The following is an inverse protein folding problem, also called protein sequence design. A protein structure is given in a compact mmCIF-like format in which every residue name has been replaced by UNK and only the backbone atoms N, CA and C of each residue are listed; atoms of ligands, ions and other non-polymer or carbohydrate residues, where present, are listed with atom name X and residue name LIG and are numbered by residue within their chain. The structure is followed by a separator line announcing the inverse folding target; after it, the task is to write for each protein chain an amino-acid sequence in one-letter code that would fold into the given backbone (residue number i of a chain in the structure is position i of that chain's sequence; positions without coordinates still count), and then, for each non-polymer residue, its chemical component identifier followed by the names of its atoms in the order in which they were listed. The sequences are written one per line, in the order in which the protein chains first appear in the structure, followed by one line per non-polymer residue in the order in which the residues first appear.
data_IF_440209928354
#
_entry.id   IF_440209928354
#
_cell.length_a   1.000
_cell.length_b   1.000
_cell.length_c   1.000
_cell.angle_alpha   90.00
_cell.angle_beta   90.00
_cell.angle_gamma   90.00
#
_symmetry.space_group_name_H-M   'P 1'
#
loop_
_entity.id
_entity.type
_entity.pdbx_description
1 polymer ?
#
# COMPACT_ATOMS: atom_id res chain seq x y z
N UNK A 1 13.30 27.02 1.06
CA UNK A 1 12.98 26.79 0.11
C UNK A 1 11.32 26.87 -0.38
N UNK A 2 11.30 27.91 -1.25
CA UNK A 2 9.48 28.27 -1.60
C UNK A 2 9.07 27.15 -2.15
N UNK A 3 8.20 26.24 -1.68
CA UNK A 3 7.84 25.04 -2.32
C UNK A 3 6.42 25.88 -3.59
N UNK A 4 7.37 25.69 -4.64
CA UNK A 4 7.08 25.78 -6.20
C UNK A 4 5.63 25.17 -6.05
N UNK A 5 4.46 26.03 -6.17
CA UNK A 5 3.48 24.85 -6.25
C UNK A 5 2.85 25.77 -7.80
N UNK A 6 2.36 24.79 -8.09
CA UNK A 6 1.36 24.60 -9.66
C UNK A 6 -0.07 25.03 -9.66
N UNK A 7 -0.11 25.60 -10.88
CA UNK A 7 -1.78 25.79 -10.90
C UNK A 7 -2.27 24.84 -11.71
N UNK A 8 -3.57 24.49 -11.72
CA UNK A 8 -4.19 23.89 -12.54
C UNK A 8 -3.76 23.43 -14.11
N UNK A 9 -3.51 24.32 -14.89
CA UNK A 9 -3.09 24.56 -15.96
C UNK A 9 -1.68 23.66 -16.25
N UNK A 10 -0.96 24.39 -15.22
CA UNK A 10 0.65 23.88 -15.26
C UNK A 10 0.49 22.17 -14.35
N UNK A 11 0.05 21.97 -13.62
CA UNK A 11 -0.10 20.72 -13.58
C UNK A 11 -1.19 19.41 -14.26
N UNK A 12 -1.78 20.47 -15.22
CA UNK A 12 -2.13 19.60 -16.27
C UNK A 12 -1.25 19.20 -17.31
N UNK A 13 -0.31 20.02 -18.01
CA UNK A 13 0.73 19.97 -18.65
C UNK A 13 1.50 19.22 -18.23
N UNK A 14 2.04 19.34 -16.73
CA UNK A 14 3.25 18.13 -16.40
C UNK A 14 3.06 16.92 -16.52
N UNK A 15 1.55 16.73 -15.59
CA UNK A 15 1.09 15.11 -15.55
C UNK A 15 0.41 14.45 -16.85
N UNK A 16 0.18 15.14 -17.78
CA UNK A 16 -0.57 14.50 -19.17
C UNK A 16 -2.06 14.54 -18.56
N UNK A 17 -2.46 15.06 -17.56
CA UNK A 17 -3.92 15.29 -17.70
C UNK A 17 -4.78 16.13 -17.58
N UNK A 18 -6.23 15.60 -18.57
CA UNK A 18 -7.36 16.65 -18.85
C UNK A 18 -7.43 17.97 -17.36
N UNK A 19 -7.85 18.43 -17.65
CA UNK A 19 -8.25 19.66 -16.77
C UNK A 19 -9.59 19.07 -16.10
N UNK A 20 -10.53 18.35 -17.23
CA UNK A 20 -11.98 17.58 -16.53
C UNK A 20 -11.26 16.73 -15.66
N UNK A 21 -10.05 15.78 -16.14
CA UNK A 21 -9.63 14.41 -14.91
C UNK A 21 -9.07 15.35 -13.73
N UNK A 22 -8.21 16.66 -13.40
CA UNK A 22 -8.07 17.14 -12.46
C UNK A 22 -9.25 17.73 -11.66
N UNK A 23 -9.64 18.02 -12.14
CA UNK A 23 -11.17 18.63 -11.28
C UNK A 23 -12.34 18.12 -10.71
N UNK A 24 -12.23 16.54 -11.78
CA UNK A 24 -13.03 15.07 -10.83
C UNK A 24 -12.26 14.74 -10.42
N UNK A 25 -10.99 14.82 -10.23
CA UNK A 25 -10.06 13.75 -9.08
C UNK A 25 -10.29 14.90 -7.67
N UNK A 26 -9.78 16.06 -7.90
CA UNK A 26 -10.16 17.26 -6.78
C UNK A 26 -11.41 17.10 -6.16
N UNK A 27 -13.01 17.29 -7.01
CA UNK A 27 -14.02 16.83 -6.56
C UNK A 27 -14.36 15.40 -5.90
N UNK A 28 -13.86 14.09 -6.03
CA UNK A 28 -13.67 12.96 -5.97
C UNK A 28 -13.20 12.74 -4.29
N UNK A 29 -12.25 13.45 -4.09
CA UNK A 29 -11.10 13.68 -3.46
C UNK A 29 -9.82 12.58 -3.62
N UNK A 30 -9.99 12.05 -4.90
CA UNK A 30 -8.61 11.06 -5.23
C UNK A 30 -7.71 11.61 -5.05
N UNK A 31 -7.32 13.18 -5.77
CA UNK A 31 -6.32 13.86 -5.41
C UNK A 31 -6.51 14.91 -4.96
N UNK A 32 -6.45 15.74 -3.68
CA UNK A 32 -7.11 16.91 -3.48
C UNK A 32 -5.38 18.07 -3.38
N UNK A 33 -5.40 19.02 -4.06
CA UNK A 33 -4.40 20.17 -4.15
C UNK A 33 -4.16 20.66 -2.33
N UNK A 34 -2.90 20.09 -2.03
CA UNK A 34 -2.10 20.66 -0.38
C UNK A 34 -2.22 22.42 -0.35
N UNK A 35 -2.07 22.70 -1.22
CA UNK A 35 -1.97 24.24 -1.52
C UNK A 35 -2.94 25.53 -1.53
N UNK A 36 -3.01 26.38 -1.13
CA UNK A 36 -3.82 27.65 -1.91
C UNK A 36 -3.22 28.56 -2.26
N UNK A 37 -3.44 29.64 -2.89
CA UNK A 37 -3.34 31.34 -3.04
C UNK A 37 -3.74 31.75 -1.66
N UNK A 38 -3.37 33.25 -1.66
CA UNK A 38 -4.47 33.88 -0.67
C UNK A 38 -5.73 34.32 -1.32
N UNK A 39 -6.05 34.53 -2.60
CA UNK A 39 -6.96 34.37 -3.35
C UNK A 39 -8.12 33.24 -2.78
N UNK A 40 -7.42 32.09 -2.35
CA UNK A 40 -7.95 30.76 -2.26
C UNK A 40 -8.38 30.08 -3.32
N UNK A 41 -7.39 30.07 -4.51
CA UNK A 41 -7.49 28.99 -6.04
C UNK A 41 -6.48 28.28 -5.56
N UNK A 42 -6.93 26.74 -5.30
CA UNK A 42 -5.90 25.65 -5.50
C UNK A 42 -4.91 25.69 -6.11
N UNK A 43 -4.11 25.19 -5.47
CA UNK A 43 -2.36 25.04 -5.62
C UNK A 43 -1.74 23.60 -5.73
N UNK A 44 -0.95 23.00 -6.13
CA UNK A 44 -0.96 21.71 -6.72
C UNK A 44 0.70 21.67 -6.18
N UNK A 45 0.97 20.95 -5.15
CA UNK A 45 2.43 20.87 -4.97
C UNK A 45 3.41 19.68 -5.55
N UNK A 46 4.79 19.56 -5.55
CA UNK A 46 5.79 18.53 -6.29
C UNK A 46 4.64 17.20 -5.40
N UNK A 47 4.65 16.80 -4.27
CA UNK A 47 3.82 15.63 -4.31
C UNK A 47 2.64 15.70 -4.15
N UNK A 48 1.98 16.35 -4.70
CA UNK A 48 0.10 16.31 -5.30
C UNK A 48 0.69 15.85 -6.93
N UNK A 49 2.07 16.61 -7.32
CA UNK A 49 1.96 15.91 -8.74
C UNK A 49 2.47 14.39 -9.29
N UNK A 50 3.24 14.28 -8.37
CA UNK A 50 3.66 12.54 -7.86
C UNK A 50 2.35 11.85 -8.18
N UNK A 51 1.27 12.06 -7.18
CA UNK A 51 0.09 11.28 -6.25
C UNK A 51 -0.55 11.26 -8.02
N UNK A 52 -1.24 12.25 -8.85
CA UNK A 52 -1.30 12.79 -10.29
C UNK A 52 -0.80 11.72 -11.52
N UNK A 53 0.70 11.63 -11.32
CA UNK A 53 1.18 10.65 -12.16
C UNK A 53 0.83 9.32 -11.59
N UNK A 54 1.25 9.03 -10.35
CA UNK A 54 0.79 7.51 -10.17
C UNK A 54 -0.54 7.68 -10.76
N UNK A 55 -1.56 7.75 -10.00
CA UNK A 55 -2.98 7.73 -10.21
C UNK A 55 -3.40 7.58 -12.22
N UNK A 56 -2.96 8.21 -13.09
CA UNK A 56 -2.79 8.38 -14.12
C UNK A 56 -2.21 7.06 -14.62
N UNK A 57 -0.96 6.50 -14.06
CA UNK A 57 0.00 5.32 -14.81
C UNK A 57 -1.68 4.45 -14.20
N UNK A 58 -2.28 4.10 -12.96
CA UNK A 58 -2.61 2.97 -12.58
C UNK A 58 -4.01 3.51 -13.70
N UNK A 59 -4.81 4.27 -14.12
CA UNK A 59 -5.63 4.40 -15.15
C UNK A 59 -5.45 3.82 -16.20
N UNK A 60 -4.04 4.44 -16.94
CA UNK A 60 -3.38 4.14 -17.99
C UNK A 60 -3.32 2.32 -18.10
N UNK A 61 -2.99 2.00 -17.35
CA UNK A 61 -3.11 0.56 -17.03
C UNK A 61 -4.62 -0.28 -16.90
N UNK A 62 -5.39 0.33 -17.40
CA UNK A 62 -6.71 -0.57 -17.39
C UNK A 62 -7.66 -0.49 -16.10
N UNK A 63 -6.97 0.23 -15.01
CA UNK A 63 -7.42 0.04 -13.56
C UNK A 63 -8.84 1.17 -13.43
N UNK A 64 -9.78 0.58 -13.05
CA UNK A 64 -10.74 2.01 -12.99
C UNK A 64 -10.80 2.36 -11.88
N UNK A 65 -11.03 4.04 -12.02
CA UNK A 65 -10.96 4.92 -10.74
C UNK A 65 -11.68 4.22 -9.45
N UNK A 66 -12.89 3.61 -9.61
CA UNK A 66 -13.63 3.25 -9.03
C UNK A 66 -13.05 1.86 -7.80
N UNK A 67 -11.71 1.18 -8.91
CA UNK A 67 -10.93 0.56 -7.80
C UNK A 67 -9.71 0.92 -7.42
N UNK A 68 -9.21 1.77 -8.00
CA UNK A 68 -8.20 2.55 -7.69
C UNK A 68 -8.48 3.33 -6.04
N UNK A 69 -9.74 3.90 -6.06
CA UNK A 69 -10.10 4.20 -4.86
C UNK A 69 -10.27 3.67 -3.49
N UNK A 70 -10.92 1.54 -4.48
CA UNK A 70 -11.22 0.95 -3.14
C UNK A 70 -9.55 0.55 -2.55
N UNK A 71 -8.66 0.41 -3.47
CA UNK A 71 -7.49 -0.07 -3.31
C UNK A 71 -6.78 1.01 -2.47
N UNK A 72 -6.76 1.82 -2.67
CA UNK A 72 -6.57 3.72 -1.80
C UNK A 72 -7.14 3.27 0.30
N UNK A 73 -8.37 2.90 -0.29
CA UNK A 73 -9.43 3.65 1.13
C UNK A 73 -8.80 2.13 1.35
N UNK A 74 -8.62 0.36 1.17
CA UNK A 74 -7.86 -0.36 2.06
C UNK A 74 -6.63 -0.25 2.76
N UNK A 75 -5.44 0.54 1.71
CA UNK A 75 -4.23 0.69 2.15
C UNK A 75 -4.26 1.36 3.61
N UNK A 76 -5.35 2.07 3.80
CA UNK A 76 -5.25 2.68 5.52
C UNK A 76 -5.35 1.84 6.52
N UNK A 77 -6.25 0.51 5.79
CA UNK A 77 -6.28 -0.02 7.25
C UNK A 77 -4.76 -0.74 7.07
N UNK A 78 -4.21 -1.47 6.02
CA UNK A 78 -3.58 -2.65 6.08
C UNK A 78 -2.08 -1.64 6.39
N UNK A 79 -2.01 -0.36 6.39
CA UNK A 79 -0.54 0.71 6.17
C UNK A 79 -0.84 1.80 6.86
N UNK A 80 -1.37 1.66 7.96
CA UNK A 80 -2.02 2.97 8.79
C UNK A 80 -0.64 3.63 9.10
N UNK A 81 0.57 3.86 8.64
CA UNK A 81 1.54 4.76 8.15
C UNK A 81 1.97 5.31 7.44
N UNK A 82 1.36 4.61 6.16
CA UNK A 82 1.15 4.87 4.74
C UNK A 82 -0.13 6.45 4.43
N UNK A 83 0.46 7.23 5.22
CA UNK A 83 -0.28 8.76 4.77
C UNK A 83 -0.50 9.27 2.98
N UNK A 84 0.27 9.02 2.21
CA UNK A 84 -0.02 9.54 1.09
C UNK A 84 0.50 7.57 0.07
N UNK A 85 -0.42 6.96 -0.17
CA UNK A 85 -0.17 5.87 -0.52
C UNK A 85 0.12 5.69 -1.97
N UNK A 86 -0.17 6.55 -2.80
CA UNK A 86 0.26 6.60 -4.06
C UNK A 86 1.44 7.37 -4.55
N UNK A 87 2.03 7.95 -4.07
CA UNK A 87 3.74 8.62 -3.60
C UNK A 87 4.28 7.67 -2.75
N UNK A 88 3.98 7.17 -1.37
CA UNK A 88 4.86 6.39 -0.82
C UNK A 88 5.47 4.90 -0.75
N UNK A 89 4.46 4.00 -1.86
CA UNK A 89 4.08 2.50 -2.21
C UNK A 89 4.55 2.61 -3.42
N UNK A 90 5.44 1.25 -3.61
CA UNK A 90 5.37 0.61 -5.06
C UNK A 90 4.13 -0.04 -5.36
N UNK A 91 3.78 -0.17 -6.53
CA UNK A 91 2.21 -0.55 -7.43
C UNK A 91 2.75 -1.39 -8.08
N UNK A 92 2.03 -2.37 -8.25
CA UNK A 92 2.22 -3.12 -9.44
C UNK A 92 0.72 -3.98 -10.02
N UNK A 93 0.55 -3.52 -11.17
CA UNK A 93 -0.93 -4.04 -12.12
C UNK A 93 -0.55 -5.55 -12.43
N UNK A 94 -1.76 -6.35 -12.29
CA UNK A 94 -1.64 -7.55 -12.70
C UNK A 94 -3.17 -8.04 -13.33
N UNK A 95 -2.83 -7.42 -14.33
CA UNK A 95 -4.67 -8.09 -14.57
C UNK A 95 -5.85 -7.24 -13.96
N UNK A 96 -6.42 -7.90 -13.12
CA UNK A 96 -7.47 -6.92 -12.37
C UNK A 96 -6.89 -6.80 -10.52
N UNK A 97 -5.53 -7.20 -10.13
CA UNK A 97 -4.89 -7.27 -9.09
C UNK A 97 -4.03 -6.05 -9.29
N UNK A 98 -4.03 -5.68 -7.87
CA UNK A 98 -2.85 -4.26 -7.74
C UNK A 98 -2.32 -4.54 -6.34
N UNK A 99 -0.35 -5.21 -6.71
CA UNK A 99 0.14 -5.87 -5.37
C UNK A 99 0.78 -4.52 -5.11
N UNK A 100 0.97 -4.46 -3.44
CA UNK A 100 1.81 -3.36 -3.15
C UNK A 100 3.15 -4.11 -2.81
N UNK A 101 4.35 -3.05 -2.70
CA UNK A 101 5.23 -3.53 -2.03
C UNK A 101 5.73 -2.82 -1.17
N UNK A 102 5.87 -3.14 -0.19
CA UNK A 102 6.48 -2.52 1.28
C UNK A 102 7.51 -3.14 1.86
N UNK A 103 8.52 -2.84 1.76
CA UNK A 103 9.52 -3.70 2.50
C UNK A 103 10.24 -4.92 1.81
N UNK A 104 10.29 -6.18 2.73
CA UNK A 104 10.30 -7.29 1.75
C UNK A 104 8.86 -7.96 1.68
N UNK A 105 7.35 -7.40 1.91
CA UNK A 105 6.50 -8.00 1.90
C UNK A 105 5.60 -7.57 0.53
N UNK A 106 5.21 -8.32 -0.29
CA UNK A 106 4.36 -8.05 -0.91
C UNK A 106 3.01 -9.05 -1.20
N UNK A 107 1.83 -7.58 -0.97
CA UNK A 107 0.59 -7.88 -0.93
C UNK A 107 -1.03 -7.18 -1.68
N UNK A 108 -1.88 -7.87 -1.78
CA UNK A 108 -3.30 -7.35 -2.81
C UNK A 108 -3.55 -6.14 -1.83
N UNK A 109 -3.83 -4.89 -2.55
CA UNK A 109 -4.23 -3.49 -1.97
C UNK A 109 -5.70 -3.61 -1.65
N UNK A 110 -6.25 -4.28 -2.13
CA UNK A 110 -7.93 -4.71 -1.95
C UNK A 110 -8.13 -5.28 -0.60
N UNK A 111 -7.25 -6.57 -0.79
CA UNK A 111 -7.50 -7.76 0.47
C UNK A 111 -6.64 -7.92 1.25
N UNK A 112 -5.80 -7.07 1.47
CA UNK A 112 -4.47 -7.52 2.31
C UNK A 112 -3.90 -8.86 2.23
N UNK A 113 -4.49 -9.72 1.59
CA UNK A 113 -3.52 -10.91 1.21
C UNK A 113 -2.13 -10.61 1.14
N UNK A 114 -0.66 -11.55 1.51
CA UNK A 114 0.53 -11.61 1.15
C UNK A 114 0.37 -12.78 0.18
N UNK A 115 1.34 -12.08 -1.06
CA UNK A 115 1.62 -13.31 -2.29
C UNK A 115 3.23 -13.07 -2.49
N UNK A 116 3.92 -13.50 -1.90
CA UNK A 116 4.97 -12.76 -1.75
C UNK A 116 6.18 -13.45 -0.82
N UNK A 117 5.99 -14.57 -0.16
CA UNK A 117 6.99 -15.39 0.71
C UNK A 117 8.39 -15.68 0.49
N UNK A 118 9.13 -15.16 1.38
CA UNK A 118 10.70 -15.57 1.34
C UNK A 118 11.04 -16.96 1.63
N UNK A 119 10.57 -18.00 0.99
CA UNK A 119 10.82 -19.23 1.16
C UNK A 119 12.20 -19.76 1.61
N UNK A 120 13.18 -19.16 1.26
CA UNK A 120 14.66 -19.37 1.46
C UNK A 120 15.11 -19.01 3.31
N UNK A 121 13.95 -17.82 3.35
CA UNK A 121 14.30 -17.27 5.33
C UNK A 121 13.80 -18.80 5.88
N UNK A 122 12.29 -18.93 5.59
CA UNK A 122 11.63 -19.88 6.14
C UNK A 122 12.65 -21.15 5.99
N UNK A 123 13.36 -21.30 5.28
CA UNK A 123 14.32 -23.06 4.77
C UNK A 123 15.02 -22.44 6.23
N UNK A 124 15.85 -21.74 6.40
CA UNK A 124 16.97 -21.54 7.40
C UNK A 124 16.19 -21.57 8.80
N UNK A 125 14.83 -20.68 8.88
CA UNK A 125 14.39 -20.70 10.26
C UNK A 125 14.20 -22.60 10.75
N UNK A 126 13.44 -23.12 9.79
CA UNK A 126 13.14 -24.45 9.53
C UNK A 126 14.62 -25.61 10.83
N UNK A 127 15.73 -25.60 9.34
CA UNK A 127 16.74 -25.72 9.63
C UNK A 127 17.59 -25.57 11.27
N UNK A 128 17.58 -24.59 11.74
CA UNK A 128 17.58 -24.01 12.89
C UNK A 128 16.85 -25.08 14.14
N UNK A 129 15.56 -24.93 13.52
CA UNK A 129 14.69 -25.59 14.67
C UNK A 129 14.47 -27.29 14.65
N UNK A 130 14.94 -27.53 13.85
CA UNK A 130 15.80 -29.02 13.28
C UNK A 130 16.57 -29.34 14.84
N UNK A 131 17.65 -28.56 14.55
CA UNK A 131 18.54 -28.59 15.42
C UNK A 131 18.15 -28.30 17.28
N UNK A 132 16.83 -28.20 17.60
CA UNK A 132 16.07 -28.33 18.70
C UNK A 132 15.45 -29.26 18.75
N UNK A 133 15.68 -30.14 18.93
CA UNK A 133 14.71 -31.80 19.24
C UNK A 133 14.15 -31.69 20.45
N UNK A 134 12.54 -31.04 20.09
CA UNK A 134 12.23 -31.19 21.89
C UNK A 134 12.01 -32.33 22.32
N UNK A 135 12.47 -32.65 23.61
CA UNK A 135 12.12 -33.66 23.98
C UNK A 135 10.60 -34.12 24.20
N UNK A 136 10.12 -35.27 24.69
CA UNK A 136 8.80 -35.80 24.50
C UNK A 136 8.47 -35.41 25.73
N UNK A 137 9.18 -34.90 26.83
CA UNK A 137 7.86 -34.08 27.93
C UNK A 137 7.84 -33.00 27.73
N UNK A 138 8.63 -32.46 26.63
CA UNK A 138 7.91 -30.42 26.48
C UNK A 138 6.68 -30.77 25.82
N UNK A 139 6.59 -31.64 24.69
CA UNK A 139 5.72 -31.54 23.33
C UNK A 139 4.15 -31.49 24.05
N UNK A 140 3.67 -32.47 25.42
CA UNK A 140 2.33 -32.63 25.82
C UNK A 140 2.70 -32.46 27.36
N UNK A 141 2.84 -31.25 27.68
CA UNK A 141 2.65 -30.92 29.11
C UNK A 141 1.49 -31.53 29.88
N UNK A 142 0.30 -30.83 29.55
CA UNK A 142 -0.65 -31.52 29.86
C UNK A 142 -1.10 -33.01 30.52
N UNK A 143 -0.13 -33.29 29.42
CA UNK A 143 -0.39 -34.98 29.53
C UNK A 143 0.20 -36.01 30.50
N UNK A 144 1.18 -35.25 31.19
CA UNK A 144 1.95 -36.18 32.11
C UNK A 144 1.15 -35.88 33.24
N UNK A 145 0.61 -35.39 33.74
CA UNK A 145 0.00 -34.65 34.89
C UNK A 145 -1.11 -35.56 35.18
N UNK A 146 -1.83 -35.76 34.39
CA UNK A 146 -3.04 -36.73 34.64
C UNK A 146 -2.55 -38.48 34.99
N UNK A 147 -1.66 -38.80 34.68
CA UNK A 147 -1.09 -40.39 34.65
C UNK A 147 -0.12 -40.67 36.06
N UNK A 148 0.04 -39.45 36.86
CA UNK A 148 0.27 -39.56 38.59
C UNK A 148 -0.81 -39.70 39.36
N UNK A 149 -1.71 -38.50 38.93
CA UNK A 149 -2.81 -39.09 39.81
C UNK A 149 -3.73 -40.15 39.88
N UNK A 150 -3.35 -41.17 39.32
CA UNK A 150 -3.70 -42.65 39.46
C UNK A 150 -2.83 -43.46 39.38
N UNK A 151 -1.58 -43.10 40.48
CA UNK A 151 -0.86 -44.01 40.70
C UNK A 151 -0.59 -44.20 41.87
#
# INVERSE_FOLDING_TARGET
MTQDSFSRQQAAAITGLSPRQLGYWRKTGLVVPAARTNGGHARYTFTDLIALRAAKRLLDANISLQRIRKCLQSLTGFLPTANQPLVELSLVVTGDVVLVFHGERAFDALTGQEWVFPIAELAKEVEQLQQVRPEQGELFPAAMEKLEEYA
#
